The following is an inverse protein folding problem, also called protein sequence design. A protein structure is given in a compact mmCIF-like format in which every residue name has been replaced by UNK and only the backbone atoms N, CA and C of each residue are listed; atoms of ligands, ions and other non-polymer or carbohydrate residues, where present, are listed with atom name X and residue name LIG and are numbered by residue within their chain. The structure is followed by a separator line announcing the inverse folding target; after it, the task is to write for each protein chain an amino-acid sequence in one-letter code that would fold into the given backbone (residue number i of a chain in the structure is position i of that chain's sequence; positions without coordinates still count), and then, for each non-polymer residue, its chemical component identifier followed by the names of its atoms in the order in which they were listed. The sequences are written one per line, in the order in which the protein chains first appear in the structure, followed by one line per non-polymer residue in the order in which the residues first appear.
data_IF_589178085439
#
_entry.id   IF_589178085439
#
_cell.length_a   1.000
_cell.length_b   1.000
_cell.length_c   1.000
_cell.angle_alpha   90.00
_cell.angle_beta   90.00
_cell.angle_gamma   90.00
#
_symmetry.space_group_name_H-M   'P 1'
#
loop_
_entity.id
_entity.type
_entity.pdbx_description
1 polymer ?
#
# COMPACT_ATOMS: atom_id res chain seq x y z
N UNK A 1 47.73 -44.00 26.74
CA UNK A 1 47.25 -43.74 25.63
C UNK A 1 45.58 -43.99 25.53
N UNK A 2 45.07 -44.80 26.39
CA UNK A 2 43.72 -45.13 26.17
C UNK A 2 42.59 -43.76 26.92
N UNK A 3 43.36 -42.97 27.99
CA UNK A 3 42.69 -41.82 27.85
C UNK A 3 42.71 -40.28 27.40
N UNK A 4 43.78 -40.06 26.18
CA UNK A 4 43.90 -39.41 25.62
C UNK A 4 43.06 -39.26 24.12
N UNK A 5 42.84 -40.78 23.67
CA UNK A 5 41.76 -41.37 22.86
C UNK A 5 40.09 -40.62 22.81
N UNK A 6 39.94 -40.67 24.26
CA UNK A 6 38.86 -40.82 24.84
C UNK A 6 38.05 -39.36 24.83
N UNK A 7 39.02 -38.40 25.31
CA UNK A 7 39.33 -37.37 25.21
C UNK A 7 39.21 -36.43 23.75
N UNK A 8 39.39 -36.95 22.71
CA UNK A 8 39.64 -36.21 21.40
C UNK A 8 38.25 -36.89 20.47
N UNK A 9 37.47 -38.05 21.55
CA UNK A 9 36.43 -38.50 20.50
C UNK A 9 35.47 -37.48 21.29
N UNK A 10 35.16 -37.07 22.39
CA UNK A 10 34.13 -36.24 23.42
C UNK A 10 34.54 -34.93 22.72
N UNK A 11 35.66 -34.38 22.66
CA UNK A 11 35.73 -33.18 21.76
C UNK A 11 35.20 -32.88 20.35
N UNK A 12 35.38 -34.31 19.19
CA UNK A 12 34.66 -34.13 18.07
C UNK A 12 33.19 -34.72 18.28
N UNK A 13 33.00 -34.81 19.21
CA UNK A 13 31.25 -35.44 19.21
C UNK A 13 30.72 -33.93 20.03
N UNK A 14 31.58 -32.81 20.55
CA UNK A 14 30.99 -32.04 21.29
C UNK A 14 30.94 -30.62 19.83
N UNK A 15 31.58 -31.21 18.93
CA UNK A 15 32.06 -30.10 18.14
C UNK A 15 31.00 -29.92 16.86
N UNK A 16 30.02 -31.27 16.99
CA UNK A 16 29.51 -31.54 16.19
C UNK A 16 27.82 -31.64 17.08
N UNK A 17 27.68 -30.81 17.67
CA UNK A 17 26.79 -30.32 18.44
C UNK A 17 26.40 -28.90 18.75
N UNK A 18 27.52 -27.98 18.61
CA UNK A 18 27.46 -26.72 17.97
C UNK A 18 26.01 -26.30 17.11
N UNK A 19 25.31 -25.46 17.24
CA UNK A 19 24.26 -25.03 16.32
C UNK A 19 24.66 -24.68 15.41
N UNK A 20 25.02 -24.65 14.68
CA UNK A 20 25.73 -23.87 12.81
C UNK A 20 23.79 -23.41 12.88
N UNK A 21 23.91 -21.91 13.64
CA UNK A 21 22.72 -21.16 13.22
C UNK A 21 23.35 -21.09 11.79
N UNK A 22 22.72 -21.77 10.83
CA UNK A 22 22.79 -21.79 9.16
C UNK A 22 21.34 -21.13 9.23
N UNK A 23 21.68 -19.18 9.09
CA UNK A 23 20.36 -18.62 8.65
C UNK A 23 20.23 -18.90 7.02
N UNK A 24 19.64 -19.82 6.64
CA UNK A 24 19.47 -19.70 5.10
C UNK A 24 18.54 -18.31 4.61
N UNK A 25 19.39 -18.47 4.06
CA UNK A 25 19.01 -16.36 3.22
C UNK A 25 17.65 -16.97 2.74
N UNK A 26 16.48 -15.95 2.91
CA UNK A 26 15.22 -15.69 2.20
C UNK A 26 15.13 -15.40 1.21
N UNK A 27 14.87 -16.56 0.47
CA UNK A 27 14.78 -16.32 -0.80
C UNK A 27 13.20 -15.23 -1.45
N UNK A 28 13.63 -14.51 -2.25
CA UNK A 28 12.34 -13.71 -2.45
C UNK A 28 12.60 -13.11 -4.09
N UNK A 29 11.55 -12.96 -4.95
CA UNK A 29 11.45 -12.72 -6.33
C UNK A 29 11.34 -11.00 -6.03
N UNK A 30 12.17 -10.56 -6.81
CA UNK A 30 12.64 -8.90 -6.99
C UNK A 30 11.00 -8.99 -8.10
N UNK A 31 10.18 -7.70 -8.28
CA UNK A 31 8.92 -7.37 -8.73
C UNK A 31 9.24 -6.63 -9.90
N UNK A 32 8.64 -5.27 -8.92
CA UNK A 32 9.17 -3.86 -9.56
C UNK A 32 7.61 -3.69 -11.13
N UNK A 33 6.78 -4.86 -10.62
CA UNK A 33 5.21 -4.39 -10.87
C UNK A 33 4.70 -3.49 -10.67
N UNK A 34 3.91 -2.60 -10.81
CA UNK A 34 2.87 -2.03 -11.02
C UNK A 34 1.71 -2.46 -10.03
N UNK A 35 0.27 -1.65 -9.04
CA UNK A 35 -0.47 -2.66 -8.93
C UNK A 35 -1.29 -0.97 -8.76
N UNK A 36 -2.61 -1.40 -8.45
CA UNK A 36 -3.84 -0.70 -7.74
C UNK A 36 -3.78 -0.89 -6.22
N UNK A 37 -3.64 -0.04 -5.43
CA UNK A 37 -4.10 -0.90 -3.96
C UNK A 37 -4.78 0.23 -3.31
N UNK A 38 -5.93 -0.01 -2.99
CA UNK A 38 -7.35 0.06 -1.88
C UNK A 38 -7.25 -0.38 -0.46
N UNK A 39 -6.73 0.76 0.23
CA UNK A 39 -7.23 0.54 1.85
C UNK A 39 -8.36 1.29 2.67
N UNK A 40 -9.17 -0.31 3.35
CA UNK A 40 -9.87 0.42 3.84
C UNK A 40 -9.87 0.40 5.57
N UNK A 41 -10.11 1.40 6.09
CA UNK A 41 -10.09 1.78 7.90
C UNK A 41 -11.52 1.48 8.14
N UNK A 42 -12.89 1.10 7.44
CA UNK A 42 -14.06 1.07 7.93
C UNK A 42 -14.90 2.47 7.69
N UNK A 43 -14.19 3.34 7.17
CA UNK A 43 -14.80 4.68 7.65
C UNK A 43 -15.35 5.18 6.36
N UNK A 44 -16.64 5.76 6.41
CA UNK A 44 -17.55 6.22 5.25
C UNK A 44 -17.39 7.58 5.12
N UNK A 45 -16.42 8.21 4.58
CA UNK A 45 -17.05 10.16 4.14
C UNK A 45 -17.34 10.85 3.41
N UNK A 46 -18.19 11.93 3.30
CA UNK A 46 -18.50 12.64 2.28
C UNK A 46 -17.34 13.32 1.18
N UNK A 47 -16.84 12.95 0.16
CA UNK A 47 -16.56 13.24 -0.89
C UNK A 47 -16.49 14.61 -1.49
N UNK A 48 -17.49 14.36 -2.03
CA UNK A 48 -18.12 15.72 -2.77
C UNK A 48 -20.13 15.43 -2.69
N UNK A 49 -20.20 16.32 -3.28
CA UNK A 49 -22.10 16.63 -3.13
C UNK A 49 -22.14 16.66 -4.24
N UNK A 50 -23.41 15.55 -5.17
CA UNK A 50 -23.90 15.54 -6.34
C UNK A 50 -24.27 17.48 -6.85
N UNK A 51 -24.14 17.43 -8.11
CA UNK A 51 -24.43 18.71 -8.70
C UNK A 51 -25.76 19.24 -8.60
N UNK A 52 -26.53 17.62 -8.79
CA UNK A 52 -28.14 17.57 -9.05
C UNK A 52 -28.64 17.34 -7.73
N UNK A 53 -28.53 16.39 -6.98
CA UNK A 53 -29.20 16.25 -5.63
C UNK A 53 -28.47 16.50 -4.78
N UNK A 54 -27.38 17.34 -4.50
CA UNK A 54 -26.44 17.31 -3.09
C UNK A 54 -26.87 18.69 -3.02
N UNK A 55 -27.68 19.55 -3.22
CA UNK A 55 -28.28 20.79 -3.05
C UNK A 55 -28.76 20.91 -1.03
N UNK A 56 -29.79 20.18 -1.58
CA UNK A 56 -30.26 19.45 0.06
C UNK A 56 -29.55 18.78 1.06
N UNK A 57 -28.62 17.94 0.63
CA UNK A 57 -27.59 17.14 2.31
C UNK A 57 -26.66 18.53 2.70
N UNK A 58 -26.13 19.28 1.76
CA UNK A 58 -25.70 20.97 2.18
C UNK A 58 -26.28 21.53 2.67
N UNK A 59 -27.54 21.94 2.52
CA UNK A 59 -28.21 22.56 2.96
C UNK A 59 -29.13 22.05 4.80
N UNK A 60 -29.00 20.50 4.67
CA UNK A 60 -29.01 20.35 5.88
C UNK A 60 -27.89 19.85 6.74
N UNK A 61 -26.59 20.39 6.16
CA UNK A 61 -25.93 21.19 7.18
C UNK A 61 -24.57 19.71 7.06
N UNK A 62 -24.88 18.58 6.03
CA UNK A 62 -24.07 17.68 5.82
C UNK A 62 -22.45 18.67 5.27
N UNK A 63 -21.26 17.89 5.41
CA UNK A 63 -20.18 18.58 5.07
C UNK A 63 -19.09 18.04 4.45
N UNK A 64 -18.35 18.51 3.36
CA UNK A 64 -17.12 17.30 3.04
C UNK A 64 -16.34 17.20 4.18
N UNK A 65 -15.82 15.86 3.76
CA UNK A 65 -14.81 15.59 5.11
C UNK A 65 -15.76 15.05 6.45
N UNK A 66 -17.68 15.19 6.44
CA UNK A 66 -17.92 14.29 7.91
C UNK A 66 -18.12 12.93 7.63
N UNK A 67 -17.73 12.05 8.76
CA UNK A 67 -17.44 10.70 8.02
C UNK A 67 -18.99 10.38 9.01
N UNK A 68 -19.50 9.62 7.86
CA UNK A 68 -20.96 8.99 7.98
C UNK A 68 -20.80 7.76 9.27
N UNK A 69 -21.44 7.68 10.74
CA UNK A 69 -20.79 6.80 11.73
C UNK A 69 -22.15 5.69 12.01
N UNK A 70 -23.42 6.69 11.20
CA UNK A 70 -24.83 5.57 11.32
C UNK A 70 -25.48 6.62 10.65
N UNK A 71 -26.59 5.37 9.95
CA UNK A 71 -27.59 6.39 9.46
C UNK A 71 -29.35 5.09 9.87
N UNK A 72 -29.51 6.17 10.80
CA UNK A 72 -31.06 5.64 11.41
C UNK A 72 -30.77 4.97 12.55
N UNK A 73 -31.01 3.71 12.35
CA UNK A 73 -30.66 2.73 12.89
C UNK A 73 -29.40 1.39 12.99
N UNK A 74 -28.95 1.97 11.57
CA UNK A 74 -27.87 0.92 11.11
C UNK A 74 -26.83 1.86 11.02
N UNK A 75 -25.49 0.88 11.78
CA UNK A 75 -24.47 1.35 11.75
C UNK A 75 -23.64 0.99 10.58
N UNK A 76 -22.50 2.40 10.07
CA UNK A 76 -21.86 2.42 8.87
C UNK A 76 -20.58 2.09 8.93
N UNK A 77 -19.75 0.88 8.25
CA UNK A 77 -18.26 0.45 8.35
C UNK A 77 -17.94 0.19 6.83
N UNK A 78 -19.09 0.39 5.79
CA UNK A 78 -18.93 0.73 4.59
C UNK A 78 -19.95 1.15 3.70
N UNK A 79 -19.42 1.76 2.22
CA UNK A 79 -20.47 2.15 1.29
C UNK A 79 -21.61 0.97 0.80
N UNK A 80 -21.69 0.47 1.03
CA UNK A 80 -22.85 -1.31 1.35
C UNK A 80 -23.68 -0.78 2.28
N UNK A 81 -23.53 -0.28 3.27
CA UNK A 81 -24.42 -0.53 4.55
C UNK A 81 -24.92 0.86 4.25
N UNK A 82 -24.23 1.78 3.77
CA UNK A 82 -24.98 2.99 3.72
C UNK A 82 -26.12 2.46 2.18
N UNK A 83 -26.10 2.38 1.16
CA UNK A 83 -26.69 1.75 0.39
C UNK A 83 -27.74 0.75 0.65
N UNK A 84 -27.62 -0.11 1.77
CA UNK A 84 -28.87 -0.89 2.55
C UNK A 84 -29.51 -0.06 3.68
N UNK A 85 -28.67 0.64 4.73
CA UNK A 85 -29.45 1.77 4.89
C UNK A 85 -30.67 2.79 4.68
N UNK A 86 -30.28 3.10 3.24
CA UNK A 86 -31.23 3.93 2.59
C UNK A 86 -32.31 3.13 2.08
N UNK A 87 -32.30 1.98 2.15
CA UNK A 87 -33.19 0.74 0.84
C UNK A 87 -34.39 1.48 1.70
N UNK A 88 -34.42 1.22 3.04
CA UNK A 88 -35.43 1.58 3.87
C UNK A 88 -35.85 2.47 4.73
N UNK A 89 -35.36 3.88 4.23
CA UNK A 89 -35.65 5.02 4.16
C UNK A 89 -36.94 5.92 3.57
N UNK A 90 -37.66 5.90 3.80
CA UNK A 90 -39.13 7.07 3.18
C UNK A 90 -39.16 7.77 4.07
N UNK A 91 -38.22 9.13 3.07
CA UNK A 91 -38.08 10.08 3.09
C UNK A 91 -36.74 11.14 4.04
N UNK A 92 -36.99 11.53 5.16
CA UNK A 92 -35.74 11.81 5.41
C UNK A 92 -34.50 10.88 6.59
N UNK A 93 -33.17 10.94 6.04
CA UNK A 93 -32.31 10.25 6.84
C UNK A 93 -31.90 11.14 7.93
N UNK A 94 -31.93 10.13 8.90
CA UNK A 94 -31.56 10.43 10.50
C UNK A 94 -29.90 9.84 10.33
N UNK A 95 -28.91 11.24 10.29
CA UNK A 95 -27.66 10.70 10.21
C UNK A 95 -26.63 11.16 10.95
N UNK A 96 -25.67 10.12 11.55
CA UNK A 96 -24.90 11.05 12.63
C UNK A 96 -23.49 10.67 11.99
N UNK A 97 -22.94 11.80 11.97
CA UNK A 97 -21.28 11.93 11.47
C UNK A 97 -20.55 12.72 12.34
N UNK A 98 -19.54 11.55 12.35
CA UNK A 98 -18.05 12.23 13.13
C UNK A 98 -17.39 13.26 12.07
N UNK A 99 -17.54 14.82 12.48
CA UNK A 99 -16.45 16.06 11.75
C UNK A 99 -16.09 16.63 13.15
N UNK A 100 -14.66 15.85 12.88
CA UNK A 100 -13.47 16.06 13.01
C UNK A 100 -13.39 15.03 14.46
N UNK A 101 -13.31 15.59 15.78
CA UNK A 101 -13.71 14.74 17.40
C UNK A 101 -15.19 14.79 17.71
N UNK A 102 -16.03 15.52 17.25
CA UNK A 102 -17.50 15.72 17.41
C UNK A 102 -18.40 15.30 16.84
N UNK A 103 -19.46 14.32 17.32
CA UNK A 103 -20.51 13.78 16.68
C UNK A 103 -21.67 14.77 16.29
N UNK A 104 -22.35 14.70 15.82
CA UNK A 104 -23.24 15.75 15.04
C UNK A 104 -24.31 14.95 14.27
N UNK A 105 -25.67 15.05 14.74
CA UNK A 105 -26.95 14.53 14.23
C UNK A 105 -26.98 15.79 12.83
N UNK A 106 -27.86 15.11 11.55
CA UNK A 106 -27.94 15.92 10.31
C UNK A 106 -28.87 14.65 9.61
N UNK A 107 -30.36 15.74 9.64
CA UNK A 107 -31.25 14.96 8.68
C UNK A 107 -31.50 15.07 7.47
N UNK A 108 -31.35 14.64 6.51
CA UNK A 108 -31.00 14.45 5.12
C UNK A 108 -31.94 14.54 4.53
N UNK A 109 -32.55 14.94 3.51
CA UNK A 109 -33.81 14.43 2.73
C UNK A 109 -33.55 13.24 1.72
N UNK A 110 -33.71 12.29 1.61
CA UNK A 110 -33.52 11.19 0.49
C UNK A 110 -33.89 11.59 -0.82
N UNK A 111 -33.11 11.10 -1.86
CA UNK A 111 -33.91 11.68 -3.29
C UNK A 111 -34.11 10.42 -3.79
N UNK A 112 -34.87 10.00 -4.33
CA UNK A 112 -35.28 8.78 -5.32
C UNK A 112 -34.61 8.75 -6.63
N UNK A 113 -33.81 8.03 -7.19
CA UNK A 113 -32.80 7.78 -8.28
C UNK A 113 -32.98 5.87 -9.18
N UNK A 114 -32.90 5.61 -10.11
CA UNK A 114 -33.23 4.74 -10.57
C UNK A 114 -32.47 3.51 -10.12
N UNK A 115 -31.49 3.90 -9.15
CA UNK A 115 -30.60 2.83 -8.47
C UNK A 115 -31.25 2.92 -6.96
N UNK A 116 -32.33 3.71 -6.42
CA UNK A 116 -32.36 3.52 -5.23
C UNK A 116 -32.60 4.75 -4.87
N UNK A 117 -33.02 4.87 -3.13
CA UNK A 117 -32.90 6.43 -2.47
C UNK A 117 -31.31 7.03 -2.48
N UNK A 118 -31.04 7.91 -2.41
CA UNK A 118 -29.79 8.29 -2.33
C UNK A 118 -29.72 10.12 -1.40
N UNK A 119 -28.64 10.14 -1.12
CA UNK A 119 -28.13 11.57 -0.10
C UNK A 119 -27.79 12.76 -0.83
N UNK A 120 -27.75 12.45 -2.35
CA UNK A 120 -27.08 13.49 -3.00
C UNK A 120 -25.84 13.99 -2.84
N UNK A 121 -24.42 12.73 -2.46
CA UNK A 121 -23.22 12.98 -2.02
C UNK A 121 -22.70 11.81 -3.08
N UNK A 122 -21.17 11.92 -2.47
CA UNK A 122 -20.02 10.95 -2.96
C UNK A 122 -19.46 11.10 -1.99
N UNK A 123 -19.35 9.54 -1.80
CA UNK A 123 -19.02 8.71 -0.59
C UNK A 123 -17.13 8.16 -0.85
N UNK A 124 -16.48 8.45 -0.15
CA UNK A 124 -14.93 7.76 -0.22
C UNK A 124 -15.19 7.07 1.15
N UNK A 125 -14.52 5.38 0.07
CA UNK A 125 -14.48 4.67 1.54
C UNK A 125 -12.77 4.01 1.34
N UNK A 126 -11.93 4.78 2.54
CA UNK A 126 -10.33 4.23 2.59
C UNK A 126 -9.47 5.13 1.39
N UNK A 127 -8.77 4.51 1.05
CA UNK A 127 -7.55 5.69 0.20
C UNK A 127 -7.09 4.20 -0.92
N UNK A 128 -7.18 4.67 -1.96
CA UNK A 128 -7.15 3.99 -3.13
C UNK A 128 -6.04 4.81 -3.73
N UNK A 129 -4.39 4.55 -4.56
CA UNK A 129 -3.88 4.73 -5.04
C UNK A 129 -3.35 3.57 -6.01
N UNK A 130 -1.78 4.34 -6.54
CA UNK A 130 -1.02 3.16 -7.42
C UNK A 130 0.19 2.78 -6.53
N UNK A 131 0.89 1.69 -6.53
CA UNK A 131 2.07 1.52 -6.04
C UNK A 131 2.71 0.67 -7.03
N UNK A 132 3.84 0.08 -6.10
CA UNK A 132 4.68 -0.86 -6.93
C UNK A 132 4.57 -1.63 -6.16
N UNK A 133 4.82 -3.08 -5.99
CA UNK A 133 5.56 -4.27 -5.29
C UNK A 133 6.74 -4.56 -5.78
N UNK A 134 7.07 -4.76 -4.11
CA UNK A 134 8.98 -4.82 -4.53
C UNK A 134 9.21 -6.25 -4.45
N UNK A 135 8.34 -7.29 -3.61
CA UNK A 135 9.32 -8.81 -3.41
C UNK A 135 8.07 -9.39 -3.62
N UNK A 136 8.07 -10.90 -3.58
CA UNK A 136 7.30 -12.01 -3.53
C UNK A 136 7.55 -13.01 -3.09
N UNK A 137 7.38 -13.44 -2.02
CA UNK A 137 7.97 -14.73 -1.24
C UNK A 137 6.81 -16.20 -2.25
N UNK A 138 7.58 -16.47 -3.03
CA UNK A 138 7.12 -17.97 -3.58
C UNK A 138 6.54 -18.98 -2.48
N UNK A 139 7.13 -19.02 -1.41
CA UNK A 139 6.41 -20.01 -0.72
C UNK A 139 5.17 -20.18 0.85
N UNK A 140 5.31 -18.74 0.46
CA UNK A 140 4.28 -18.30 1.64
C UNK A 140 3.08 -17.16 0.90
N UNK A 141 3.51 -16.79 -0.26
CA UNK A 141 2.79 -16.14 -1.14
C UNK A 141 2.04 -15.04 -0.49
N UNK A 142 3.13 -14.60 0.04
CA UNK A 142 3.05 -13.06 0.63
C UNK A 142 4.35 -12.39 -0.42
N UNK A 143 3.53 -10.71 -0.37
CA UNK A 143 3.91 -9.63 -0.93
C UNK A 143 4.45 -8.35 -0.31
N UNK A 144 5.24 -7.83 -0.38
CA UNK A 144 5.57 -6.16 -0.36
C UNK A 144 5.34 -4.87 -1.19
N UNK A 145 5.27 -4.20 -0.69
CA UNK A 145 4.76 -2.88 -1.52
C UNK A 145 5.18 -1.28 -0.97
N UNK A 146 5.31 -0.96 -1.79
CA UNK A 146 5.25 0.72 -1.71
C UNK A 146 6.63 0.89 -0.98
N UNK A 147 7.23 0.56 -0.05
CA UNK A 147 8.61 0.42 1.12
C UNK A 147 8.11 1.88 2.33
N UNK A 148 6.93 2.08 2.07
CA UNK A 148 6.20 3.17 3.07
C UNK A 148 5.12 2.99 3.25
N UNK A 149 4.27 3.18 4.44
CA UNK A 149 3.45 3.06 4.72
C UNK A 149 1.87 4.19 3.92
N UNK A 150 0.89 3.53 4.04
CA UNK A 150 -0.31 4.34 3.49
C UNK A 150 -0.89 5.15 5.02
N UNK A 151 -0.53 6.46 4.65
CA UNK A 151 -0.81 7.70 5.45
C UNK A 151 -2.50 8.09 5.21
N UNK A 152 -3.52 7.99 6.11
CA UNK A 152 -4.52 9.27 5.89
C UNK A 152 -4.74 10.45 5.40
N UNK A 153 -5.55 11.71 5.34
CA UNK A 153 -5.41 12.97 4.94
C UNK A 153 -4.83 13.71 6.08
N UNK A 154 -4.77 13.05 7.28
CA UNK A 154 -4.01 13.69 8.25
C UNK A 154 -2.77 13.64 8.53
N UNK A 155 -2.21 12.89 7.79
CA UNK A 155 -0.51 12.59 7.64
C UNK A 155 -0.06 11.37 8.72
N UNK A 156 -1.49 10.65 9.40
CA UNK A 156 -1.00 9.15 10.03
C UNK A 156 -1.25 7.93 9.24
N UNK A 157 -0.77 6.99 10.10
CA UNK A 157 -0.72 6.12 9.52
C UNK A 157 -2.20 5.27 8.87
N UNK A 158 -2.72 5.00 8.11
CA UNK A 158 -3.83 4.31 8.30
C UNK A 158 -3.91 3.12 8.60
N UNK A 159 -4.89 2.80 10.03
CA UNK A 159 -5.09 1.68 10.65
C UNK A 159 -6.21 1.15 9.56
N UNK A 160 -5.81 0.14 8.81
CA UNK A 160 -6.52 -0.94 7.69
C UNK A 160 -7.13 -2.13 8.35
N UNK A 161 -8.16 -2.28 7.89
CA UNK A 161 -9.24 -3.28 8.41
C UNK A 161 -9.23 -4.10 7.23
N UNK A 162 -8.99 -3.89 6.05
CA UNK A 162 -9.39 -4.74 5.07
C UNK A 162 -8.64 -3.92 3.66
N UNK A 163 -7.91 -4.49 2.90
CA UNK A 163 -7.61 -3.99 1.57
C UNK A 163 -7.39 -4.87 0.24
N UNK A 164 -7.59 -4.30 -0.75
CA UNK A 164 -7.30 -5.49 -1.82
C UNK A 164 -6.00 -5.05 -2.82
N UNK A 165 -5.65 -5.43 -3.53
CA UNK A 165 -4.64 -5.27 -5.01
C UNK A 165 -5.44 -5.47 -6.29
N UNK A 166 -4.84 -4.72 -6.86
CA UNK A 166 -5.05 -5.00 -8.32
C UNK A 166 -4.43 -4.60 -9.74
N UNK A 167 -4.48 -5.38 -10.14
CA UNK A 167 -3.54 -5.39 -11.77
C UNK A 167 -3.61 -3.75 -11.84
N UNK A 168 -2.71 -3.15 -12.26
CA UNK A 168 -2.08 -1.58 -12.95
C UNK A 168 -1.49 -1.26 -13.78
N UNK A 169 -1.40 -0.11 -14.56
CA UNK A 169 -0.91 -0.41 -15.92
C UNK A 169 -0.44 1.37 -15.67
N UNK A 170 0.94 1.91 -16.00
CA UNK A 170 1.66 3.23 -16.07
C UNK A 170 0.74 4.05 -17.06
N UNK A 171 -0.02 4.95 -16.85
CA UNK A 171 -0.53 5.61 -18.41
C UNK A 171 0.77 6.80 -18.90
N UNK A 172 1.15 7.28 -17.54
CA UNK A 172 2.15 8.50 -17.92
C UNK A 172 2.81 8.96 -16.79
N UNK A 173 4.00 9.94 -17.43
CA UNK A 173 4.93 10.08 -15.97
C UNK A 173 5.06 11.62 -16.02
N UNK A 174 4.51 12.07 -14.69
CA UNK A 174 5.31 13.36 -14.48
C UNK A 174 7.10 13.25 -14.25
N UNK A 175 7.78 14.06 -15.16
CA UNK A 175 9.40 13.57 -14.76
C UNK A 175 9.32 14.27 -13.22
N UNK A 176 10.84 14.21 -12.73
CA UNK A 176 10.73 14.76 -11.45
C UNK A 176 12.18 16.08 -12.14
N UNK A 177 12.03 16.84 -11.14
CA UNK A 177 13.30 17.65 -11.68
C UNK A 177 13.59 18.29 -10.38
N UNK A 178 14.71 19.29 -9.81
CA UNK A 178 15.55 19.32 -8.81
C UNK A 178 14.44 20.19 -7.90
N UNK A 179 14.24 19.68 -6.89
CA UNK A 179 13.19 20.39 -5.85
C UNK A 179 11.86 19.97 -6.20
N UNK A 180 11.45 19.60 -7.19
CA UNK A 180 10.10 18.64 -7.55
C UNK A 180 10.04 17.51 -7.87
N UNK A 181 9.47 16.44 -7.20
CA UNK A 181 9.32 14.73 -7.50
C UNK A 181 8.48 14.76 -8.42
N UNK A 182 8.86 14.05 -9.31
CA UNK A 182 8.56 13.02 -10.19
C UNK A 182 7.20 12.60 -10.05
N UNK A 183 6.20 11.30 -10.55
CA UNK A 183 5.31 11.04 -10.37
C UNK A 183 4.88 9.56 -11.35
N UNK A 184 4.50 8.44 -11.30
CA UNK A 184 4.06 7.61 -11.89
C UNK A 184 2.30 8.24 -11.90
N UNK A 185 1.53 8.26 -13.16
CA UNK A 185 -0.02 7.91 -13.18
C UNK A 185 -0.28 6.93 -13.72
N UNK A 186 -0.84 6.24 -13.02
CA UNK A 186 -1.75 4.51 -13.66
C UNK A 186 -2.66 4.68 -13.48
N UNK A 187 -3.70 3.52 -13.79
CA UNK A 187 -5.00 3.12 -14.26
C UNK A 187 -4.89 1.33 -13.02
N UNK A 188 -5.96 1.23 -12.51
CA UNK A 188 -6.08 0.11 -11.75
C UNK A 188 -7.31 -0.77 -12.39
N UNK A 189 -6.74 -1.70 -12.70
CA UNK A 189 -8.44 -3.28 -12.83
C UNK A 189 -9.00 -3.04 -11.98
N UNK A 190 -10.46 -2.74 -11.40
CA UNK A 190 -10.78 -2.80 -10.65
C UNK A 190 -11.75 -4.11 -10.22
N UNK A 191 -11.84 -4.99 -11.20
CA UNK A 191 -12.68 -5.70 -11.78
C UNK A 191 -12.84 -7.01 -11.14
N UNK A 192 -10.76 -6.93 -10.89
CA UNK A 192 -10.09 -8.29 -10.64
C UNK A 192 -8.89 -8.00 -9.34
N UNK A 193 -9.46 -9.14 -8.71
CA UNK A 193 -8.54 -8.61 -7.42
C UNK A 193 -7.54 -9.84 -7.67
N UNK A 194 -6.50 -9.51 -7.12
CA UNK A 194 -5.16 -10.25 -7.73
C UNK A 194 -4.21 -10.37 -6.18
N UNK A 195 -5.06 -10.18 -5.34
CA UNK A 195 -4.20 -10.30 -3.85
C UNK A 195 -5.09 -8.89 -2.68
N UNK A 196 -4.82 -9.74 -1.79
CA UNK A 196 -5.51 -9.57 0.08
C UNK A 196 -4.23 -8.86 0.21
N UNK A 197 -4.52 -7.69 0.79
CA UNK A 197 -3.48 -6.54 1.83
C UNK A 197 -3.90 -7.24 3.02
N UNK A 198 -2.76 -7.35 4.19
CA UNK A 198 -3.14 -7.79 5.29
C UNK A 198 -2.66 -6.80 6.47
N UNK A 199 -1.52 -6.14 5.97
CA UNK A 199 -1.06 -5.35 6.87
C UNK A 199 -0.73 -4.00 6.03
N UNK A 200 -0.93 -2.71 6.64
CA UNK A 200 -0.27 -1.40 6.60
C UNK A 200 0.74 -0.84 7.56
N UNK A 201 2.33 -0.80 7.49
CA UNK A 201 3.46 -0.77 8.17
C UNK A 201 3.68 0.66 7.99
N UNK A 202 5.02 1.44 9.01
CA UNK A 202 5.66 1.88 8.27
C UNK A 202 6.94 1.88 7.43
N UNK A 203 7.20 0.64 7.51
CA UNK A 203 8.05 -0.23 6.23
C UNK A 203 7.52 -0.53 5.19
N UNK A 204 6.18 -0.22 4.45
CA UNK A 204 4.94 -0.74 3.50
C UNK A 204 3.72 -1.74 4.09
N UNK A 205 2.88 -1.93 2.55
CA UNK A 205 1.81 -2.55 2.72
C UNK A 205 1.79 -4.59 2.20
N UNK A 206 2.00 -4.73 2.54
CA UNK A 206 1.88 -6.10 2.79
C UNK A 206 0.58 -7.19 2.83
N UNK A 207 0.78 -7.74 1.80
CA UNK A 207 -0.10 -8.76 1.75
C UNK A 207 -0.13 -10.29 1.49
N UNK A 208 -0.93 -10.98 0.26
CA UNK A 208 -1.10 -12.43 0.17
C UNK A 208 -1.76 -12.52 -1.51
N UNK A 209 -1.52 -13.31 -2.37
CA UNK A 209 -2.17 -13.35 -3.29
C UNK A 209 -1.94 -14.82 -3.93
N UNK A 210 -2.84 -14.81 -4.53
CA UNK A 210 -3.13 -16.64 -5.12
C UNK A 210 -2.36 -16.93 -6.46
N UNK A 211 -2.06 -15.80 -7.13
CA UNK A 211 -1.74 -15.48 -8.48
C UNK A 211 0.34 -15.80 -8.21
N UNK A 212 0.92 -14.79 -7.64
CA UNK A 212 2.33 -14.60 -7.57
C UNK A 212 2.61 -13.99 -8.62
N UNK A 213 4.01 -13.93 -8.73
CA UNK A 213 4.70 -13.07 -9.83
C UNK A 213 5.71 -14.31 -10.34
N UNK A 214 6.08 -14.39 -11.42
CA UNK A 214 7.44 -15.05 -11.79
C UNK A 214 8.32 -14.36 -11.89
N UNK A 215 9.57 -14.65 -11.58
CA UNK A 215 10.84 -13.87 -11.29
C UNK A 215 11.86 -15.38 -10.93
N UNK A 216 13.24 -14.96 -10.81
CA UNK A 216 14.17 -15.84 -10.01
C UNK A 216 14.06 -15.35 -8.60
N UNK A 217 14.17 -16.36 -7.89
CA UNK A 217 14.15 -16.43 -6.66
C UNK A 217 15.79 -15.86 -6.06
N UNK A 218 15.99 -14.71 -5.62
CA UNK A 218 17.40 -13.92 -5.33
C UNK A 218 17.54 -14.60 -3.57
N UNK A 219 18.52 -14.83 -3.30
CA UNK A 219 18.77 -14.35 -1.36
C UNK A 219 18.79 -13.28 -1.46
N UNK A 220 17.83 -13.05 0.01
CA UNK A 220 17.98 -11.43 0.64
C UNK A 220 19.00 -11.46 1.66
N UNK A 221 20.05 -10.10 1.14
CA UNK A 221 20.98 -9.89 2.05
C UNK A 221 21.11 -9.37 3.07
N UNK A 222 21.76 -9.31 3.87
CA UNK A 222 22.35 -9.23 5.18
C UNK A 222 22.28 -7.27 5.60
N UNK A 223 22.69 -6.98 6.80
CA UNK A 223 22.52 -5.12 6.16
C UNK A 223 24.14 -5.41 6.19
N UNK A 224 25.08 -6.14 6.40
CA UNK A 224 26.57 -6.15 6.74
C UNK A 224 26.72 -6.78 4.94
N UNK A 225 26.14 -7.09 4.53
CA UNK A 225 26.38 -7.57 3.10
C UNK A 225 26.21 -6.26 2.05
N UNK A 226 25.39 -5.44 2.53
CA UNK A 226 25.43 -4.23 1.63
C UNK A 226 26.50 -3.47 1.66
N UNK A 227 26.58 -2.85 0.41
CA UNK A 227 28.02 -1.79 0.20
C UNK A 227 27.61 -1.16 -0.96
N UNK A 228 28.37 -0.04 -1.36
CA UNK A 228 29.03 0.87 -2.24
C UNK A 228 29.01 0.25 -2.90
N UNK A 229 28.49 0.54 -4.81
CA UNK A 229 28.80 0.17 -6.02
C UNK A 229 27.91 -0.18 -6.45
N UNK A 230 28.01 -0.52 -8.06
CA UNK A 230 26.84 -1.00 -9.02
C UNK A 230 25.70 -1.95 -8.38
N UNK A 231 24.59 -1.12 -8.67
CA UNK A 231 23.49 -2.26 -8.34
C UNK A 231 22.23 -2.32 -9.45
N UNK A 232 21.16 -2.77 -9.35
CA UNK A 232 19.98 -2.45 -10.38
C UNK A 232 18.53 -2.47 -9.31
N UNK A 233 17.63 -1.71 -10.33
CA UNK A 233 16.58 -1.65 -9.72
C UNK A 233 15.30 -2.42 -10.45
N UNK A 234 14.17 -2.95 -10.17
CA UNK A 234 12.81 -3.73 -11.17
C UNK A 234 12.20 -2.20 -11.02
N UNK A 235 11.77 -1.80 -12.18
CA UNK A 235 10.13 -0.61 -12.43
C UNK A 235 9.59 -0.67 -13.08
N UNK A 236 8.17 -0.50 -13.05
CA UNK A 236 7.42 -0.57 -14.54
C UNK A 236 7.02 1.22 -14.70
N UNK A 237 8.14 1.70 -15.66
CA UNK A 237 7.57 3.38 -16.02
C UNK A 237 6.74 3.41 -17.18
N UNK A 238 6.15 2.43 -18.03
CA UNK A 238 4.96 2.15 -19.02
C UNK A 238 4.89 0.92 -19.26
N UNK A 239 3.51 1.07 -19.66
CA UNK A 239 2.52 -0.02 -19.49
C UNK A 239 2.27 -0.92 -18.01
N UNK A 240 2.55 -1.78 -18.11
CA UNK A 240 2.57 -3.10 -16.92
C UNK A 240 3.95 -3.98 -16.94
N UNK A 241 4.70 -4.04 -17.56
CA UNK A 241 6.05 -4.74 -17.47
C UNK A 241 7.19 -3.96 -16.64
N UNK A 242 7.62 -4.76 -15.30
CA UNK A 242 8.56 -4.28 -14.96
C UNK A 242 9.72 -4.39 -16.18
N UNK A 243 10.83 -3.62 -15.57
CA UNK A 243 11.76 -3.70 -16.06
C UNK A 243 13.82 -3.34 -15.11
N UNK A 244 14.40 -3.73 -15.73
CA UNK A 244 15.45 -3.57 -14.96
C UNK A 244 15.73 -2.45 -15.41
N UNK A 245 16.91 -1.49 -14.03
CA UNK A 245 18.07 -0.42 -14.57
C UNK A 245 18.66 0.19 -13.59
N UNK A 246 20.02 0.46 -13.78
CA UNK A 246 21.20 0.77 -13.27
C UNK A 246 21.16 1.34 -12.59
N UNK A 247 21.43 1.66 -11.28
CA UNK A 247 22.20 2.66 -10.13
C UNK A 247 23.07 2.08 -9.48
N UNK A 248 23.72 3.14 -8.78
CA UNK A 248 25.01 3.14 -8.24
C UNK A 248 24.56 3.57 -6.63
N UNK A 249 25.25 2.54 -5.37
CA UNK A 249 24.96 2.75 -3.99
C UNK A 249 25.84 3.43 -3.61
N UNK A 250 25.90 5.56 -3.85
CA UNK A 250 26.79 6.27 -3.67
C UNK A 250 27.21 6.47 -1.41
N UNK A 251 26.04 5.75 -0.87
CA UNK A 251 26.68 5.95 0.64
C UNK A 251 25.46 4.77 1.42
N UNK A 252 25.51 4.36 2.07
CA UNK A 252 25.10 3.87 3.34
C UNK A 252 25.01 4.43 4.92
N UNK A 253 23.97 4.86 5.15
CA UNK A 253 23.74 5.67 6.58
C UNK A 253 23.37 4.91 7.40
N UNK A 254 23.49 4.96 9.04
CA UNK A 254 23.23 4.35 9.64
C UNK A 254 21.30 3.90 9.98
N UNK A 255 21.50 2.89 10.65
CA UNK A 255 19.94 2.19 10.53
C UNK A 255 19.18 3.38 11.68
N UNK A 256 20.12 4.10 12.37
CA UNK A 256 18.85 4.89 13.50
C UNK A 256 18.51 6.47 12.90
N UNK A 257 18.89 6.53 11.87
CA UNK A 257 18.11 8.24 11.16
C UNK A 257 16.96 7.90 11.38
N UNK A 258 16.30 9.16 12.06
CA UNK A 258 15.21 9.38 12.30
C UNK A 258 14.11 9.77 10.96
N UNK A 259 14.85 10.35 9.76
CA UNK A 259 14.20 10.08 8.65
C UNK A 259 13.85 8.36 7.60
N UNK A 260 14.44 7.67 8.36
CA UNK A 260 14.20 6.31 7.62
C UNK A 260 15.13 5.74 6.13
N UNK A 261 16.00 6.76 5.69
CA UNK A 261 16.76 7.19 4.82
C UNK A 261 18.23 6.24 4.73
N UNK A 262 18.18 5.19 4.39
CA UNK A 262 19.30 4.28 4.85
C UNK A 262 20.35 4.24 3.95
N UNK A 263 19.78 4.68 2.28
CA UNK A 263 20.60 4.58 1.27
C UNK A 263 20.43 6.01 0.40
N UNK A 264 21.63 6.32 -0.04
CA UNK A 264 21.67 7.24 -0.97
C UNK A 264 21.63 6.61 -2.48
N UNK A 265 21.17 6.80 -3.57
CA UNK A 265 21.21 6.16 -4.88
C UNK A 265 21.45 7.42 -5.46
N UNK A 266 22.31 6.76 -7.05
CA UNK A 266 22.07 7.76 -7.87
C UNK A 266 21.81 6.37 -9.12
N UNK A 267 20.60 6.68 -10.12
CA UNK A 267 20.21 6.34 -11.17
C UNK A 267 21.44 6.89 -12.50
N UNK A 268 21.92 5.76 -12.80
CA UNK A 268 23.14 5.52 -13.99
C UNK A 268 22.53 5.11 -15.69
N UNK A 269 21.33 4.60 -15.17
CA UNK A 269 20.57 4.51 -16.48
C UNK A 269 19.85 5.24 -17.53
N UNK A 270 20.27 5.93 -18.54
CA UNK A 270 19.73 6.98 -19.46
C UNK A 270 18.89 7.03 -19.76
N UNK A 271 17.96 5.37 -19.80
CA UNK A 271 16.70 5.15 -20.51
C UNK A 271 15.52 5.57 -19.27
N UNK A 272 15.76 5.28 -18.38
CA UNK A 272 15.32 5.77 -17.12
C UNK A 272 15.42 6.90 -16.26
N UNK A 273 16.76 7.79 -16.65
CA UNK A 273 16.53 9.68 -16.59
C UNK A 273 15.88 10.06 -17.78
N UNK A 274 15.70 9.42 -18.55
CA UNK A 274 15.11 10.27 -20.20
C UNK A 274 13.38 10.13 -19.92
N UNK A 275 13.27 9.28 -19.38
CA UNK A 275 11.49 8.38 -19.00
C UNK A 275 11.18 9.57 -17.51
N UNK A 276 12.00 9.44 -16.92
CA UNK A 276 11.36 10.04 -15.43
C UNK A 276 12.27 11.01 -14.79
N UNK A 277 13.33 11.70 -15.36
CA UNK A 277 14.28 12.39 -14.69
C UNK A 277 15.02 12.34 -13.24
N UNK A 278 14.74 10.40 -12.98
CA UNK A 278 15.10 10.26 -11.75
C UNK A 278 14.15 9.28 -11.17
N UNK A 279 14.19 8.74 -9.70
CA UNK A 279 13.44 8.16 -9.02
C UNK A 279 12.48 8.77 -8.58
N UNK A 280 11.16 8.73 -9.32
CA UNK A 280 9.69 9.33 -9.05
C UNK A 280 8.61 8.60 -7.96
N UNK A 281 7.76 9.25 -7.60
CA UNK A 281 6.40 8.89 -6.66
C UNK A 281 5.81 7.63 -7.32
N UNK A 282 5.62 6.53 -6.72
CA UNK A 282 5.02 5.06 -7.59
C UNK A 282 6.19 4.67 -7.86
N UNK A 283 7.74 4.51 -7.92
CA UNK A 283 8.73 3.19 -7.85
C UNK A 283 9.01 2.64 -6.64
N UNK A 284 9.23 2.01 -6.10
CA UNK A 284 9.48 1.18 -5.12
C UNK A 284 10.79 0.05 -5.11
#
# INVERSE_FOLDING_TARGET
MKRIGKFLTIFAVAMTLLPINARAAELLIPVGKIVGLQLSDNTVTVAAFDDVLGAEARTAGLKIGDEIVQIDTTTIDCTEDVRRALEGCDGDAELIVRRGNRRCTVTVPTRQSDSGPRLGVYLRQGIAGIGTITFYDPDTHRFGALGHGVSNTKGNLLRMKSGDAYDAAVLTVKKGKCGEPGQLKGTANTDTVIGELLRNTPQGVFGVTKRGWKGEPLPTASEEDIHTGEAAILSTVSGDTPREYSVEILKIYPKDRTDGRNLLLKVTDETLLEATGGIVQGMS
#
